data_IF_540366765254
#
_entry.id   IF_540366765254
#
_cell.length_a   1.000
_cell.length_b   1.000
_cell.length_c   1.000
_cell.angle_alpha   90.00
_cell.angle_beta   90.00
_cell.angle_gamma   90.00
#
_symmetry.space_group_name_H-M   'P 1'
#
loop_
_entity.id
_entity.type
_entity.pdbx_description
1 polymer ?
#
# COMPACT_ATOMS: atom_id res chain seq x y z
N UNK A 1 39.86 -6.99 8.01
CA UNK A 1 40.25 -8.36 9.40
C UNK A 1 39.34 -8.31 10.08
N UNK A 2 38.79 -7.77 10.45
CA UNK A 2 37.42 -7.60 11.75
C UNK A 2 35.94 -7.61 11.56
N UNK A 3 35.93 -7.85 10.09
CA UNK A 3 34.67 -8.77 10.39
C UNK A 3 34.06 -10.28 10.18
N UNK A 4 35.05 -10.77 9.76
CA UNK A 4 35.69 -12.56 9.93
C UNK A 4 35.22 -12.80 11.64
N UNK A 5 35.98 -12.22 12.40
CA UNK A 5 36.25 -12.74 13.62
C UNK A 5 34.63 -12.46 14.66
N UNK A 6 33.86 -11.17 14.16
CA UNK A 6 32.49 -10.95 14.67
C UNK A 6 31.20 -12.22 14.43
N UNK A 7 31.19 -12.32 13.04
CA UNK A 7 30.62 -13.34 12.05
C UNK A 7 30.89 -14.62 12.60
N UNK A 8 31.97 -14.97 12.94
CA UNK A 8 32.60 -16.73 13.82
C UNK A 8 31.99 -16.52 15.18
N UNK A 9 32.04 -15.65 15.74
CA UNK A 9 31.64 -15.35 17.64
C UNK A 9 30.33 -15.64 17.50
N UNK A 10 29.35 -15.20 16.78
CA UNK A 10 27.86 -15.25 16.66
C UNK A 10 27.16 -16.10 16.36
N UNK A 11 28.12 -16.93 15.45
CA UNK A 11 27.49 -18.08 14.90
C UNK A 11 27.89 -18.94 16.23
N UNK A 12 28.79 -19.07 16.65
CA UNK A 12 29.28 -19.76 17.77
C UNK A 12 27.81 -19.91 19.05
N UNK A 13 27.99 -18.12 19.14
CA UNK A 13 27.02 -17.80 20.42
C UNK A 13 25.61 -18.36 19.98
N UNK A 14 25.02 -18.13 18.66
CA UNK A 14 23.45 -19.32 18.14
C UNK A 14 23.44 -20.47 18.52
N UNK A 15 24.83 -21.39 17.66
CA UNK A 15 24.84 -22.43 17.96
C UNK A 15 25.35 -23.18 19.84
N UNK A 16 25.31 -22.42 20.96
CA UNK A 16 25.23 -22.55 21.79
C UNK A 16 23.87 -22.40 22.33
N UNK A 17 23.31 -21.53 21.70
CA UNK A 17 21.89 -20.83 22.25
C UNK A 17 21.01 -22.10 21.74
N UNK A 18 21.01 -22.87 20.51
CA UNK A 18 20.06 -23.93 20.02
C UNK A 18 20.60 -24.90 20.89
N UNK A 19 21.23 -25.47 21.61
CA UNK A 19 22.56 -26.32 22.91
C UNK A 19 20.94 -26.35 23.91
N UNK A 20 20.52 -25.15 24.07
CA UNK A 20 20.07 -24.91 25.19
C UNK A 20 18.65 -25.05 25.63
N UNK A 21 18.12 -24.77 24.49
CA UNK A 21 16.91 -24.98 23.74
C UNK A 21 16.56 -26.44 23.85
N UNK A 22 16.91 -27.61 23.70
CA UNK A 22 16.96 -29.04 23.58
C UNK A 22 16.61 -29.48 24.98
N UNK A 23 16.43 -28.71 26.13
CA UNK A 23 16.12 -29.52 27.54
C UNK A 23 14.31 -28.96 27.83
N UNK A 24 13.83 -28.84 27.07
CA UNK A 24 12.53 -28.85 27.63
C UNK A 24 11.30 -29.72 27.54
N UNK A 25 11.52 -30.77 27.60
CA UNK A 25 10.85 -32.09 27.36
C UNK A 25 10.93 -33.04 28.80
N UNK A 26 11.20 -31.93 29.51
CA UNK A 26 10.53 -32.46 31.39
C UNK A 26 9.83 -31.80 32.53
N UNK A 27 8.79 -31.88 32.11
CA UNK A 27 7.75 -31.21 33.46
C UNK A 27 6.33 -32.09 33.85
N UNK A 28 7.03 -33.43 33.33
CA UNK A 28 5.86 -34.62 33.77
C UNK A 28 6.41 -35.91 34.51
N UNK A 29 7.09 -35.80 35.27
CA UNK A 29 7.82 -36.90 36.13
C UNK A 29 8.32 -36.83 37.41
N UNK A 30 8.26 -38.11 38.29
CA UNK A 30 8.65 -38.43 39.65
C UNK A 30 9.85 -39.37 39.02
N UNK A 31 11.23 -39.05 39.76
CA UNK A 31 12.04 -40.26 39.95
C UNK A 31 11.21 -41.56 40.38
N UNK A 32 12.31 -42.68 39.30
CA UNK A 32 11.35 -44.20 39.81
C UNK A 32 12.68 -45.06 39.47
N UNK A 33 12.89 -46.03 40.30
CA UNK A 33 13.60 -47.37 39.68
C UNK A 33 12.87 -48.33 38.62
N UNK A 34 11.27 -48.77 39.26
CA UNK A 34 10.26 -49.48 38.17
C UNK A 34 8.68 -48.75 38.51
N UNK A 35 8.00 -49.93 37.49
CA UNK A 35 6.81 -49.14 37.50
C UNK A 35 5.90 -48.99 38.70
N UNK A 36 6.17 -49.62 40.08
CA UNK A 36 5.62 -49.54 41.36
C UNK A 36 5.82 -48.66 42.05
N UNK A 37 6.70 -47.79 41.60
CA UNK A 37 7.00 -46.20 42.12
C UNK A 37 6.02 -45.44 41.87
N UNK A 38 5.54 -45.55 40.92
CA UNK A 38 4.43 -44.59 39.58
C UNK A 38 3.21 -44.53 40.24
N UNK A 39 2.21 -43.50 39.87
CA UNK A 39 1.12 -42.71 40.42
C UNK A 39 0.57 -44.55 38.77
N UNK A 40 -1.13 -44.10 39.53
CA UNK A 40 -1.75 -45.32 38.48
C UNK A 40 -1.57 -44.59 36.95
N UNK A 41 -1.70 -45.48 36.41
CA UNK A 41 -1.92 -45.15 34.72
C UNK A 41 -0.67 -44.71 34.35
N UNK A 42 0.81 -44.61 34.90
CA UNK A 42 2.31 -44.34 34.88
C UNK A 42 2.93 -45.83 34.69
N UNK A 43 4.30 -45.33 34.08
CA UNK A 43 4.94 -46.11 33.87
C UNK A 43 6.18 -45.68 34.15
N UNK A 44 7.80 -46.52 34.52
CA UNK A 44 8.87 -45.88 35.03
C UNK A 44 9.58 -45.99 33.69
N UNK A 45 9.98 -44.99 32.96
CA UNK A 45 10.50 -44.35 31.34
C UNK A 45 12.42 -44.87 31.96
N UNK A 46 13.09 -45.61 31.59
CA UNK A 46 14.35 -46.09 31.34
C UNK A 46 14.59 -46.48 33.05
N UNK A 47 13.94 -46.46 34.20
CA UNK A 47 14.22 -46.73 35.42
C UNK A 47 14.60 -45.54 36.12
N UNK A 48 14.19 -44.17 35.45
CA UNK A 48 14.55 -43.09 35.91
C UNK A 48 13.51 -41.94 36.22
N UNK A 49 12.54 -42.05 35.28
CA UNK A 49 11.56 -41.02 35.56
C UNK A 49 9.83 -41.88 35.10
N UNK A 50 9.07 -41.00 35.42
CA UNK A 50 7.83 -41.95 35.62
C UNK A 50 6.82 -41.06 34.62
N UNK A 51 6.17 -41.74 33.69
CA UNK A 51 6.01 -41.10 32.51
C UNK A 51 4.29 -41.42 32.10
N UNK A 52 3.34 -41.10 32.37
CA UNK A 52 1.73 -41.64 31.82
C UNK A 52 1.62 -42.28 30.89
N UNK A 53 0.83 -43.55 30.72
CA UNK A 53 0.83 -44.39 29.74
C UNK A 53 0.24 -43.73 28.65
N UNK A 54 -0.07 -44.71 27.26
CA UNK A 54 -0.59 -44.25 25.95
C UNK A 54 -2.21 -43.93 26.31
N UNK A 55 -2.59 -42.98 26.11
CA UNK A 55 -4.10 -42.78 26.69
C UNK A 55 -4.24 -41.91 27.66
N UNK A 56 -3.26 -41.75 28.47
CA UNK A 56 -3.08 -40.43 30.03
C UNK A 56 -2.41 -39.59 29.88
N UNK A 57 -2.94 -38.43 30.26
CA UNK A 57 -2.04 -37.24 30.28
C UNK A 57 -1.59 -36.90 31.83
N UNK A 58 -0.77 -36.23 32.15
CA UNK A 58 -0.37 -35.84 33.40
C UNK A 58 -0.89 -34.18 34.21
N UNK A 59 -1.58 -34.34 34.61
CA UNK A 59 -2.02 -33.35 35.49
C UNK A 59 -0.81 -32.98 36.49
N UNK A 60 -0.01 -32.10 36.40
CA UNK A 60 1.09 -31.61 37.74
C UNK A 60 -0.02 -31.07 38.83
N UNK A 61 -0.19 -31.29 40.06
CA UNK A 61 -0.77 -30.79 40.94
C UNK A 61 0.59 -30.50 42.08
N UNK A 62 1.73 -30.72 41.75
CA UNK A 62 2.80 -30.08 42.61
C UNK A 62 4.07 -30.84 42.19
N UNK A 63 5.38 -29.98 42.09
CA UNK A 63 6.46 -29.72 41.79
C UNK A 63 6.96 -31.24 41.38
N UNK A 64 6.41 -32.43 42.63
CA UNK A 64 7.01 -33.52 42.33
C UNK A 64 5.87 -34.46 42.19
N UNK A 65 4.34 -34.05 42.49
CA UNK A 65 3.47 -34.92 42.55
C UNK A 65 2.54 -34.34 41.06
N UNK A 66 2.16 -35.56 40.25
CA UNK A 66 1.07 -35.92 39.15
C UNK A 66 0.30 -36.57 39.36
N UNK A 67 -0.62 -36.46 38.62
CA UNK A 67 -1.64 -37.89 38.04
C UNK A 67 -2.58 -38.00 36.62
N UNK A 68 -2.32 -39.59 36.51
CA UNK A 68 -2.91 -39.44 34.71
C UNK A 68 -4.24 -39.83 34.43
N UNK A 69 -4.97 -38.49 34.04
CA UNK A 69 -6.23 -39.07 33.93
C UNK A 69 -6.22 -39.27 32.39
N UNK A 70 -7.55 -40.20 32.22
CA UNK A 70 -7.61 -40.46 30.65
C UNK A 70 -7.71 -39.37 29.72
N UNK A 71 -6.95 -39.53 28.50
CA UNK A 71 -7.18 -38.95 27.24
C UNK A 71 -8.61 -39.01 26.89
N UNK A 72 -9.36 -37.72 26.55
CA UNK A 72 -11.04 -37.17 26.10
C UNK A 72 -10.28 -36.56 24.58
N UNK A 73 -11.20 -36.79 23.38
CA UNK A 73 -10.93 -36.64 22.32
C UNK A 73 -12.13 -35.43 21.60
N UNK A 74 -13.40 -35.61 22.16
CA UNK A 74 -14.75 -35.05 21.69
C UNK A 74 -15.61 -34.11 22.31
N UNK A 75 -16.13 -33.14 22.02
CA UNK A 75 -16.93 -32.38 22.74
C UNK A 75 -18.14 -33.40 23.11
N UNK A 76 -18.26 -33.17 25.14
CA UNK A 76 -19.29 -33.86 25.38
C UNK A 76 -18.89 -34.79 26.35
N UNK A 77 -17.15 -35.55 25.54
CA UNK A 77 -16.77 -36.46 26.87
C UNK A 77 -16.46 -35.80 28.37
N UNK A 78 -16.77 -37.36 29.00
CA UNK A 78 -16.34 -36.70 30.19
C UNK A 78 -14.82 -36.44 31.09
N UNK A 79 -14.87 -35.65 31.57
CA UNK A 79 -13.52 -34.93 31.79
C UNK A 79 -13.82 -34.30 33.59
N UNK A 80 -12.39 -34.42 34.09
CA UNK A 80 -12.36 -34.00 35.34
C UNK A 80 -11.74 -32.81 35.39
N UNK A 81 -10.87 -32.23 34.46
CA UNK A 81 -9.96 -31.10 34.27
C UNK A 81 -9.17 -30.71 32.79
N UNK A 82 -9.20 -29.74 32.55
CA UNK A 82 -9.40 -28.72 31.39
C UNK A 82 -8.49 -29.51 30.32
N UNK A 83 -7.13 -29.60 31.02
CA UNK A 83 -6.14 -30.57 30.07
C UNK A 83 -6.61 -31.72 29.73
N UNK A 84 -7.80 -32.27 29.95
CA UNK A 84 -8.04 -33.38 29.41
C UNK A 84 -8.67 -33.08 27.93
N UNK A 85 -9.61 -31.95 28.10
CA UNK A 85 -10.33 -31.65 26.58
C UNK A 85 -8.99 -30.90 25.63
N UNK A 86 -8.48 -30.05 26.46
CA UNK A 86 -7.32 -28.91 25.63
C UNK A 86 -6.17 -29.89 24.62
N UNK A 87 -5.99 -30.86 25.24
CA UNK A 87 -4.94 -31.82 24.31
C UNK A 87 -5.50 -32.00 22.45
N UNK A 88 -6.52 -32.61 22.92
CA UNK A 88 -7.16 -33.01 21.26
C UNK A 88 -8.16 -31.39 20.66
N UNK A 89 -8.99 -30.71 21.51
CA UNK A 89 -10.17 -30.14 21.27
C UNK A 89 -8.87 -28.19 20.57
N UNK A 90 -7.65 -28.58 21.43
CA UNK A 90 -7.09 -27.63 21.47
C UNK A 90 -7.28 -26.67 22.69
N UNK A 91 -6.25 -25.20 23.00
CA UNK A 91 -6.72 -24.13 24.20
C UNK A 91 -7.86 -23.70 24.61
N UNK A 92 -8.51 -23.80 23.12
CA UNK A 92 -10.22 -22.78 24.03
C UNK A 92 -11.06 -24.16 24.15
N UNK A 93 -10.68 -25.34 24.59
CA UNK A 93 -11.32 -26.14 25.14
C UNK A 93 -11.66 -26.14 27.00
N UNK A 94 -12.40 -26.42 27.54
CA UNK A 94 -12.55 -26.80 28.90
C UNK A 94 -13.31 -27.93 29.31
N UNK A 95 -12.89 -28.63 30.53
CA UNK A 95 -13.90 -29.31 31.30
C UNK A 95 -15.00 -28.16 32.05
N UNK A 96 -16.51 -28.02 31.18
CA UNK A 96 -17.53 -27.27 32.65
C UNK A 96 -18.14 -28.94 33.23
N UNK A 97 -18.21 -28.07 34.55
CA UNK A 97 -18.45 -29.41 35.34
C UNK A 97 -20.38 -29.17 35.24
N UNK A 98 -21.30 -29.85 35.92
CA UNK A 98 -22.79 -29.89 36.02
C UNK A 98 -22.48 -29.42 37.75
N UNK A 99 -22.62 -27.91 37.79
CA UNK A 99 -22.73 -27.52 38.98
C UNK A 99 -24.35 -28.12 39.81
N UNK A 100 -24.42 -29.34 40.59
CA UNK A 100 -25.51 -29.54 41.35
C UNK A 100 -24.83 -30.85 42.52
N UNK A 101 -23.71 -31.22 42.80
CA UNK A 101 -23.75 -32.02 44.09
C UNK A 101 -21.86 -31.93 44.69
N UNK A 102 -21.99 -32.06 46.05
CA UNK A 102 -20.57 -31.51 46.35
C UNK A 102 -19.42 -32.48 46.94
N UNK A 103 -19.89 -33.87 45.66
CA UNK A 103 -19.31 -35.21 45.72
C UNK A 103 -18.48 -35.87 44.45
N UNK A 104 -19.15 -35.48 43.26
CA UNK A 104 -18.54 -35.40 42.37
C UNK A 104 -18.76 -33.62 40.84
N UNK A 105 -17.40 -33.28 41.08
CA UNK A 105 -17.61 -32.28 39.66
C UNK A 105 -16.76 -33.22 38.47
N UNK A 106 -17.84 -34.23 38.22
CA UNK A 106 -17.70 -34.68 36.41
C UNK A 106 -18.00 -34.00 35.40
N UNK A 107 -17.20 -32.91 34.78
CA UNK A 107 -17.84 -32.06 33.74
C UNK A 107 -17.90 -32.80 32.48
N UNK A 108 -18.13 -31.97 31.27
CA UNK A 108 -17.98 -32.45 29.94
C UNK A 108 -16.78 -31.49 29.14
N UNK A 109 -16.33 -31.90 28.05
CA UNK A 109 -15.89 -30.91 27.39
C UNK A 109 -16.47 -30.33 26.25
N UNK A 110 -16.25 -28.82 26.60
CA UNK A 110 -17.02 -27.75 25.90
C UNK A 110 -15.37 -26.46 25.53
N UNK A 111 -15.92 -25.96 24.18
CA UNK A 111 -15.09 -24.52 24.08
C UNK A 111 -15.78 -23.71 24.66
N UNK A 112 -14.67 -23.07 25.26
CA UNK A 112 -15.03 -21.76 25.79
C UNK A 112 -15.91 -20.75 25.66
N UNK A 113 -16.43 -19.57 26.45
CA UNK A 113 -17.16 -19.10 25.92
C UNK A 113 -17.01 -18.10 24.90
N UNK A 114 -15.65 -17.75 24.40
CA UNK A 114 -14.91 -16.88 22.99
C UNK A 114 -14.81 -18.15 22.08
N UNK A 115 -15.24 -18.90 22.18
CA UNK A 115 -14.28 -20.29 21.14
C UNK A 115 -15.10 -21.06 20.26
N UNK A 116 -15.45 -21.75 19.45
CA UNK A 116 -16.40 -22.38 18.84
C UNK A 116 -15.84 -24.09 18.06
N UNK A 117 -16.65 -24.81 18.06
CA UNK A 117 -16.06 -26.03 17.84
C UNK A 117 -16.73 -25.78 16.17
N UNK A 118 -15.11 -26.40 15.21
CA UNK A 118 -15.31 -26.85 13.98
C UNK A 118 -13.65 -27.53 13.67
N UNK A 119 -14.23 -28.52 12.58
CA UNK A 119 -13.36 -29.93 12.48
C UNK A 119 -12.89 -30.18 13.51
N UNK A 120 -13.12 -30.65 14.65
CA UNK A 120 -12.59 -31.31 15.60
C UNK A 120 -12.02 -30.92 16.71
N UNK A 121 -11.87 -29.00 16.54
CA UNK A 121 -11.21 -28.16 17.26
C UNK A 121 -11.87 -26.98 17.87
N UNK A 122 -11.49 -26.26 18.71
CA UNK A 122 -12.34 -25.13 19.27
C UNK A 122 -11.23 -23.78 18.92
N UNK A 123 -12.34 -23.33 18.00
CA UNK A 123 -11.07 -21.50 17.21
C UNK A 123 -11.82 -20.63 18.32
N UNK A 124 -10.67 -19.90 18.79
CA UNK A 124 -10.96 -19.09 19.29
C UNK A 124 -11.62 -18.02 18.45
N UNK A 125 -12.62 -16.92 18.92
CA UNK A 125 -13.17 -16.29 18.04
C UNK A 125 -13.01 -15.29 17.61
N UNK A 126 -12.75 -14.73 16.46
CA UNK A 126 -12.20 -13.05 16.16
C UNK A 126 -13.33 -12.51 15.35
N UNK A 127 -13.71 -11.06 15.52
CA UNK A 127 -14.21 -9.99 14.69
C UNK A 127 -13.70 -9.76 14.00
N UNK A 128 -13.98 -8.81 12.99
CA UNK A 128 -13.63 -8.24 11.37
C UNK A 128 -12.59 -7.14 11.78
N UNK A 129 -11.50 -7.11 11.56
CA UNK A 129 -10.41 -6.28 11.91
C UNK A 129 -9.56 -6.80 13.09
N UNK A 130 -9.96 -7.43 14.02
CA UNK A 130 -9.36 -8.74 15.48
C UNK A 130 -8.16 -9.89 14.71
N UNK A 131 -7.58 -9.89 15.41
CA UNK A 131 -6.18 -10.89 14.80
C UNK A 131 -6.63 -12.23 15.13
N UNK A 132 -5.97 -13.06 13.75
CA UNK A 132 -6.35 -14.15 13.67
C UNK A 132 -5.16 -14.98 13.34
N UNK A 133 -5.41 -16.49 13.18
CA UNK A 133 -4.60 -17.56 12.92
C UNK A 133 -4.72 -18.44 11.48
N UNK A 134 -6.11 -18.70 11.46
CA UNK A 134 -6.70 -19.23 10.36
C UNK A 134 -8.19 -18.52 10.21
N UNK A 135 -8.89 -18.91 9.24
CA UNK A 135 -10.10 -18.74 8.86
C UNK A 135 -11.13 -18.66 9.74
N UNK A 136 -10.72 -19.84 10.49
CA UNK A 136 -11.68 -20.51 11.33
C UNK A 136 -11.83 -19.56 12.69
N UNK A 137 -11.01 -18.65 12.86
CA UNK A 137 -11.01 -17.68 14.41
C UNK A 137 -12.24 -16.38 13.56
N UNK A 138 -12.56 -16.47 12.26
CA UNK A 138 -13.27 -15.37 11.97
C UNK A 138 -14.70 -15.44 11.90
N UNK A 139 -15.59 -15.15 12.75
CA UNK A 139 -16.91 -15.61 13.28
C UNK A 139 -17.69 -14.01 12.66
N UNK A 140 -18.92 -14.69 12.27
CA UNK A 140 -19.64 -12.99 11.66
C UNK A 140 -21.75 -13.79 11.59
N UNK A 141 -22.00 -12.50 12.01
CA UNK A 141 -23.14 -12.92 12.63
C UNK A 141 -24.17 -13.70 10.86
N UNK A 142 -24.01 -13.02 9.99
CA UNK A 142 -24.58 -13.64 8.60
C UNK A 142 -24.31 -14.92 8.25
N UNK A 143 -25.43 -15.81 8.54
CA UNK A 143 -25.04 -17.18 7.93
C UNK A 143 -24.76 -16.96 6.28
N UNK A 144 -23.63 -18.60 6.26
CA UNK A 144 -23.40 -18.59 4.91
C UNK A 144 -22.56 -17.39 4.17
N UNK A 145 -22.34 -16.31 4.73
CA UNK A 145 -20.95 -15.20 4.78
C UNK A 145 -19.88 -16.08 5.74
N UNK A 146 -18.96 -15.87 4.37
CA UNK A 146 -17.50 -16.48 5.38
C UNK A 146 -16.33 -15.31 5.36
N UNK A 147 -15.71 -14.85 6.51
CA UNK A 147 -14.77 -13.97 6.92
C UNK A 147 -13.26 -14.64 7.18
N UNK A 148 -12.23 -13.77 6.04
CA UNK A 148 -11.03 -14.78 5.91
C UNK A 148 -10.02 -14.18 6.72
N UNK A 149 -8.94 -14.67 7.32
CA UNK A 149 -8.21 -14.56 7.86
C UNK A 149 -7.00 -14.08 6.83
N UNK A 150 -6.42 -12.44 6.40
CA UNK A 150 -6.06 -11.90 5.78
C UNK A 150 -4.99 -10.86 6.84
N UNK A 151 -3.49 -11.34 6.29
CA UNK A 151 -2.34 -10.51 6.93
C UNK A 151 -2.61 -10.40 8.82
N UNK A 152 -2.67 -11.68 9.24
CA UNK A 152 -2.97 -11.80 10.40
C UNK A 152 -3.99 -11.26 11.07
N UNK A 153 -4.91 -10.36 10.11
CA UNK A 153 -6.65 -10.07 10.36
C UNK A 153 -8.04 -10.29 10.03
N UNK A 154 -8.81 -10.66 10.81
CA UNK A 154 -10.35 -11.09 10.12
C UNK A 154 -10.45 -9.80 9.02
N UNK A 155 -11.00 -10.26 7.57
CA UNK A 155 -11.32 -9.43 6.83
C UNK A 155 -12.56 -10.10 6.20
N UNK A 156 -13.94 -8.74 5.55
CA UNK A 156 -14.48 -9.38 4.88
C UNK A 156 -14.37 -10.30 3.12
N UNK A 157 -15.01 -10.96 3.28
CA UNK A 157 -14.98 -11.37 1.52
C UNK A 157 -14.64 -10.20 0.13
N UNK A 158 -14.93 -10.45 -0.65
CA UNK A 158 -14.96 -9.21 -2.04
C UNK A 158 -16.03 -8.84 -1.71
N UNK A 159 -16.26 -7.60 -2.13
CA UNK A 159 -17.59 -6.56 -2.30
C UNK A 159 -18.57 -6.36 -0.96
N UNK A 160 -17.75 -6.98 0.18
CA UNK A 160 -18.42 -6.43 1.56
C UNK A 160 -17.19 -5.61 2.26
N UNK A 161 -17.57 -5.44 3.67
CA UNK A 161 -17.24 -4.44 4.15
C UNK A 161 -17.61 -4.37 5.67
N UNK A 162 -16.56 -3.95 6.93
CA UNK A 162 -16.77 -4.29 8.35
C UNK A 162 -18.13 -2.85 8.74
N UNK A 163 -19.00 -4.00 9.09
CA UNK A 163 -20.12 -2.93 9.82
C UNK A 163 -19.11 -2.33 11.16
N UNK A 164 -19.63 -1.10 11.35
CA UNK A 164 -19.00 -0.34 12.89
C UNK A 164 -18.49 -0.81 13.91
N UNK A 165 -19.24 -1.95 14.46
CA UNK A 165 -18.82 -2.88 15.55
C UNK A 165 -17.77 -4.28 15.12
N UNK A 166 -17.76 -4.75 13.75
CA UNK A 166 -17.09 -5.71 13.54
C UNK A 166 -17.59 -7.42 13.55
N UNK A 167 -18.79 -7.00 13.80
CA UNK A 167 -19.61 -8.00 14.29
C UNK A 167 -20.06 -8.64 13.12
N UNK A 168 -19.99 -8.15 11.48
CA UNK A 168 -20.41 -8.93 10.50
C UNK A 168 -20.00 -7.63 9.05
N UNK A 169 -19.80 -8.80 8.05
CA UNK A 169 -19.71 -7.75 6.91
C UNK A 169 -21.12 -7.47 6.13
N UNK A 170 -21.32 -6.05 5.86
CA UNK A 170 -22.25 -5.58 4.82
C UNK A 170 -21.30 -5.51 3.62
N UNK A 171 -22.62 -5.83 2.36
CA UNK A 171 -22.50 -5.32 0.95
C UNK A 171 -22.32 -4.24 0.71
N UNK A 172 -20.94 -3.86 -0.37
CA UNK A 172 -20.55 -2.32 -0.25
C UNK A 172 -21.01 -2.40 -1.73
N UNK A 173 -20.79 -0.81 -2.34
CA UNK A 173 -21.26 -0.56 -3.66
C UNK A 173 -20.51 0.30 -4.36
N UNK A 174 -20.61 -0.36 -5.66
CA UNK A 174 -19.72 0.66 -7.00
C UNK A 174 -19.88 2.22 -7.19
N UNK A 175 -19.19 2.52 -7.39
CA UNK A 175 -19.96 3.95 -7.53
C UNK A 175 -20.79 4.24 -8.65
N UNK A 176 -21.46 5.49 -8.20
CA UNK A 176 -22.97 4.98 -8.28
C UNK A 176 -24.38 4.02 -7.98
N UNK A 177 -23.51 3.40 -7.33
CA UNK A 177 -24.56 2.43 -6.52
C UNK A 177 -24.86 3.26 -5.19
N UNK A 178 -26.11 3.09 -4.51
CA UNK A 178 -26.71 3.78 -3.50
C UNK A 178 -26.07 3.49 -2.11
N UNK A 179 -25.45 4.18 -1.20
CA UNK A 179 -25.10 4.40 -0.17
C UNK A 179 -25.42 4.61 1.44
N UNK A 180 -25.25 4.38 2.29
CA UNK A 180 -25.69 5.43 3.45
C UNK A 180 -24.11 6.02 4.36
N UNK A 181 -23.34 5.55 4.52
CA UNK A 181 -21.52 5.80 4.78
C UNK A 181 -21.01 5.34 3.75
N UNK A 182 -19.64 6.07 4.01
CA UNK A 182 -18.36 5.93 3.09
C UNK A 182 -17.66 4.53 2.52
N UNK A 183 -18.23 4.40 4.25
CA UNK A 183 -17.34 2.86 3.97
C UNK A 183 -18.00 1.71 3.53
N UNK A 184 -19.69 2.25 3.13
CA UNK A 184 -20.26 1.08 2.03
C UNK A 184 -19.65 1.20 0.42
N UNK A 185 -18.80 2.28 0.41
CA UNK A 185 -17.91 3.00 -1.03
C UNK A 185 -16.94 1.85 -1.25
N UNK A 186 -17.12 0.90 -2.70
CA UNK A 186 -15.42 -0.15 -2.57
C UNK A 186 -14.41 0.36 -3.24
N UNK A 187 -14.85 1.59 -3.81
CA UNK A 187 -14.06 2.39 -5.05
C UNK A 187 -13.07 2.92 -4.07
N UNK A 188 -11.51 3.02 -4.10
CA UNK A 188 -10.70 3.98 -3.28
C UNK A 188 -11.14 5.23 -3.82
N UNK A 189 -11.07 6.47 -2.51
CA UNK A 189 -10.97 7.34 -3.02
C UNK A 189 -12.58 8.02 -3.16
N UNK A 190 -13.77 7.12 -3.07
CA UNK A 190 -15.02 7.47 -2.93
C UNK A 190 -15.23 7.34 -1.64
N UNK A 191 -17.02 8.55 -1.65
CA UNK A 191 -16.92 9.14 -0.86
C UNK A 191 -19.05 8.85 -0.86
N UNK A 192 -19.94 8.86 0.55
CA UNK A 192 -21.08 9.05 -0.17
C UNK A 192 -22.06 10.48 -0.31
N UNK A 193 -22.78 10.17 -1.13
CA UNK A 193 -23.81 11.28 -0.89
C UNK A 193 -24.49 11.05 -2.06
N UNK A 194 -25.26 10.08 -0.94
CA UNK A 194 -26.93 9.34 -1.29
C UNK A 194 -26.52 8.48 -2.49
N UNK A 195 -25.91 8.51 -3.76
CA UNK A 195 -24.85 7.46 -4.41
C UNK A 195 -23.22 7.42 -3.84
N UNK A 196 -22.67 6.09 -4.33
CA UNK A 196 -21.16 6.19 -3.98
C UNK A 196 -20.05 7.33 -5.12
N UNK A 197 -20.10 8.20 -4.61
CA UNK A 197 -19.28 9.29 -5.51
C UNK A 197 -17.48 9.30 -5.60
N UNK A 198 -16.88 10.15 -6.39
CA UNK A 198 -15.60 10.37 -6.27
C UNK A 198 -15.58 11.80 -5.00
N UNK A 199 -14.27 11.38 -4.20
CA UNK A 199 -14.22 12.40 -3.65
C UNK A 199 -13.51 13.60 -4.34
N UNK A 200 -13.33 14.72 -3.24
CA UNK A 200 -12.94 16.46 -3.83
C UNK A 200 -11.59 15.93 -4.64
N UNK A 201 -11.40 16.52 -5.68
CA UNK A 201 -9.76 16.15 -6.19
C UNK A 201 -9.90 15.31 -7.32
N UNK A 202 -10.85 14.07 -7.09
CA UNK A 202 -10.69 12.62 -7.81
C UNK A 202 -12.17 12.96 -8.48
N UNK A 203 -12.23 12.32 -9.84
CA UNK A 203 -13.12 12.02 -11.30
C UNK A 203 -13.44 10.61 -11.60
N UNK A 204 -14.47 9.96 -12.12
CA UNK A 204 -14.79 8.34 -11.79
C UNK A 204 -13.91 8.44 -13.45
N UNK A 205 -13.38 7.09 -13.79
CA UNK A 205 -13.16 6.92 -14.77
C UNK A 205 -14.36 6.45 -16.06
N UNK A 206 -13.91 6.23 -16.81
CA UNK A 206 -15.06 6.03 -17.86
C UNK A 206 -15.46 4.72 -17.77
N UNK A 207 -15.05 3.47 -17.26
CA UNK A 207 -15.99 2.59 -16.73
C UNK A 207 -17.02 2.51 -15.51
N UNK A 208 -16.14 3.96 -14.45
CA UNK A 208 -16.60 3.66 -13.14
C UNK A 208 -16.21 2.70 -12.47
N UNK A 209 -15.32 2.62 -12.63
CA UNK A 209 -14.58 1.52 -11.52
C UNK A 209 -13.77 2.24 -10.59
N UNK A 210 -12.91 3.14 -11.11
CA UNK A 210 -12.20 3.86 -10.40
C UNK A 210 -12.15 4.88 -10.07
N UNK A 211 -11.62 5.65 -8.83
CA UNK A 211 -11.40 7.53 -8.99
C UNK A 211 -10.36 7.86 -9.12
N UNK A 212 -9.68 8.26 -10.36
CA UNK A 212 -8.86 9.15 -10.83
C UNK A 212 -8.23 10.32 -10.17
N UNK A 213 -7.18 10.94 -10.09
CA UNK A 213 -6.80 12.14 -9.44
C UNK A 213 -7.07 13.33 -10.78
N UNK A 214 -8.32 14.10 -10.49
CA UNK A 214 -8.44 14.97 -11.14
C UNK A 214 -7.34 16.22 -11.27
N UNK A 215 -6.71 16.48 -12.89
CA UNK A 215 -5.52 17.41 -13.08
C UNK A 215 -6.14 18.71 -12.57
N UNK A 216 -5.19 19.52 -11.93
CA UNK A 216 -5.16 20.77 -11.63
C UNK A 216 -4.62 21.83 -12.83
N UNK A 217 -3.51 21.47 -13.18
CA UNK A 217 -2.62 22.15 -14.43
C UNK A 217 -2.63 21.53 -15.57
N UNK A 218 -2.25 22.45 -16.55
CA UNK A 218 -1.72 21.70 -17.83
C UNK A 218 -0.64 20.48 -17.72
N UNK A 219 -0.47 20.09 -18.52
CA UNK A 219 1.17 18.87 -18.23
C UNK A 219 0.78 17.76 -17.34
N UNK A 220 -0.25 18.23 -16.22
CA UNK A 220 0.01 16.40 -15.23
C UNK A 220 -0.26 15.44 -15.56
N UNK A 221 -0.05 14.85 -15.23
CA UNK A 221 -0.37 12.90 -15.78
C UNK A 221 -1.87 13.21 -15.88
N UNK A 222 -1.88 11.81 -16.60
CA UNK A 222 -3.17 11.86 -16.89
C UNK A 222 -3.75 10.01 -17.74
N UNK A 223 -4.64 9.66 -17.48
CA UNK A 223 -4.67 8.40 -18.22
C UNK A 223 -6.14 8.37 -18.81
N UNK A 224 -6.87 9.65 -19.19
CA UNK A 224 -8.48 9.62 -19.57
C UNK A 224 -8.71 11.21 -19.47
N UNK A 225 -9.40 11.56 -20.79
CA UNK A 225 -9.64 12.62 -20.41
C UNK A 225 -10.22 13.56 -19.50
N UNK A 226 -10.87 12.81 -19.04
CA UNK A 226 -12.06 12.81 -18.14
C UNK A 226 -11.22 13.76 -16.91
N UNK A 227 -9.82 13.28 -16.23
CA UNK A 227 -9.35 13.83 -15.21
C UNK A 227 -8.67 15.21 -15.74
N UNK A 228 -8.08 15.64 -17.42
CA UNK A 228 -8.22 17.08 -17.61
C UNK A 228 -9.30 17.57 -17.87
N UNK A 229 -10.32 17.55 -18.17
CA UNK A 229 -11.66 18.17 -17.92
C UNK A 229 -12.65 18.69 -16.83
N UNK A 230 -12.11 18.28 -15.92
CA UNK A 230 -12.85 18.58 -14.71
C UNK A 230 -12.73 19.99 -14.39
N UNK A 231 -11.30 20.41 -14.19
CA UNK A 231 -10.83 21.62 -13.42
C UNK A 231 -10.45 22.04 -14.51
N UNK A 232 -9.85 21.77 -15.67
CA UNK A 232 -9.01 22.31 -16.90
C UNK A 232 -10.25 22.38 -18.15
N UNK A 233 -10.52 23.89 -18.48
CA UNK A 233 -11.35 23.77 -19.67
C UNK A 233 -10.39 23.75 -20.54
N UNK A 234 -10.93 23.17 -21.92
CA UNK A 234 -10.54 22.82 -23.45
C UNK A 234 -9.17 22.08 -23.12
N UNK A 235 -9.00 21.42 -22.18
CA UNK A 235 -8.03 20.42 -22.18
C UNK A 235 -8.59 18.57 -22.46
N UNK A 236 -7.57 17.62 -22.84
CA UNK A 236 -7.52 16.54 -23.53
C UNK A 236 -6.39 15.86 -22.52
N UNK A 237 -6.18 14.43 -22.44
CA UNK A 237 -5.44 13.71 -21.82
C UNK A 237 -4.08 13.36 -23.29
N UNK A 238 -3.39 13.89 -23.90
CA UNK A 238 -2.77 13.49 -24.67
C UNK A 238 -2.21 11.80 -24.69
N UNK A 239 -2.62 11.61 -25.99
CA UNK A 239 -2.29 9.73 -25.30
C UNK A 239 -0.77 8.73 -25.87
N UNK A 240 -0.54 10.12 -26.22
CA UNK A 240 1.30 9.72 -26.12
C UNK A 240 2.15 9.85 -25.16
N UNK A 241 1.46 11.35 -24.41
CA UNK A 241 2.72 11.43 -23.43
C UNK A 241 2.26 11.78 -22.36
N UNK A 242 1.05 10.99 -21.72
CA UNK A 242 0.11 10.75 -21.17
C UNK A 242 -0.32 12.08 -20.14
N UNK A 243 -0.15 13.65 -20.58
CA UNK A 243 -0.27 14.15 -20.07
C UNK A 243 -0.99 15.42 -21.03
N UNK A 244 -2.17 16.21 -19.76
CA UNK A 244 -3.14 17.25 -20.00
C UNK A 244 -2.41 18.43 -20.67
N UNK A 245 -2.96 18.30 -21.86
CA UNK A 245 -3.05 19.29 -23.23
C UNK A 245 -3.97 19.89 -23.77
N UNK A 246 -3.58 21.46 -24.20
CA UNK A 246 -4.65 21.47 -24.93
C UNK A 246 -5.95 20.92 -26.17
N UNK A 247 -7.13 20.90 -26.02
CA UNK A 247 -7.45 20.29 -27.18
C UNK A 247 -7.54 20.47 -28.35
N UNK A 248 -7.67 20.23 -29.61
CA UNK A 248 -7.34 20.44 -30.76
C UNK A 248 -7.92 21.79 -30.76
N UNK A 249 -7.48 22.92 -31.86
CA UNK A 249 -7.65 24.50 -32.25
C UNK A 249 -7.63 24.99 -31.06
N UNK A 250 -7.08 24.88 -29.68
CA UNK A 250 -6.65 25.35 -28.75
C UNK A 250 -5.23 25.01 -28.48
N UNK A 251 -4.69 26.52 -27.93
CA UNK A 251 -3.34 26.38 -27.31
C UNK A 251 -3.18 27.39 -26.12
N UNK A 252 -2.12 26.59 -25.38
CA UNK A 252 -1.59 27.02 -24.30
C UNK A 252 -1.25 28.14 -24.07
N UNK A 253 -1.26 29.43 -23.19
CA UNK A 253 -0.79 30.45 -22.50
C UNK A 253 -0.76 30.60 -21.17
N UNK A 254 0.06 31.06 -20.75
CA UNK A 254 0.20 31.20 -19.18
C UNK A 254 -0.65 30.03 -18.31
N UNK A 255 -0.49 28.89 -18.63
CA UNK A 255 -1.05 27.06 -18.66
C UNK A 255 -2.61 27.77 -18.67
N UNK A 256 -3.36 28.08 -19.36
CA UNK A 256 -4.62 27.63 -19.50
C UNK A 256 -4.38 28.11 -20.86
N UNK A 257 -5.82 27.00 -21.82
CA UNK A 257 -6.04 27.09 -22.85
C UNK A 257 -6.65 28.01 -23.88
N UNK A 258 -6.46 28.74 -24.49
CA UNK A 258 -6.98 29.33 -25.34
C UNK A 258 -7.13 28.78 -26.80
N UNK A 259 -8.45 29.57 -27.87
CA UNK A 259 -8.73 29.39 -28.86
C UNK A 259 -7.79 30.18 -29.68
N UNK A 260 -7.58 29.51 -30.37
CA UNK A 260 -6.12 29.63 -31.37
C UNK A 260 -6.82 30.17 -32.85
N UNK A 261 -6.43 31.45 -32.65
CA UNK A 261 -6.82 32.54 -33.75
C UNK A 261 -5.26 32.85 -34.39
N UNK A 262 -5.06 32.88 -36.04
CA UNK A 262 -3.69 32.93 -36.70
C UNK A 262 -3.98 34.78 -36.86
N UNK A 263 -3.14 35.62 -37.27
CA UNK A 263 -2.94 36.94 -37.74
C UNK A 263 -4.39 37.13 -38.71
N UNK A 264 -4.98 37.91 -38.88
CA UNK A 264 -6.18 38.35 -39.27
C UNK A 264 -7.44 37.61 -38.86
N UNK A 265 -7.56 36.79 -38.36
CA UNK A 265 -8.55 36.11 -37.83
C UNK A 265 -8.99 36.85 -36.60
N UNK A 266 -10.40 36.22 -36.26
CA UNK A 266 -11.00 37.21 -35.29
C UNK A 266 -10.64 36.79 -33.85
N UNK A 267 -10.22 37.69 -33.10
CA UNK A 267 -10.57 37.56 -31.60
C UNK A 267 -10.82 38.03 -30.67
N UNK A 268 -10.98 38.16 -29.71
CA UNK A 268 -12.06 38.73 -28.55
C UNK A 268 -10.51 39.29 -27.43
N UNK A 269 -9.88 38.49 -27.59
CA UNK A 269 -8.91 38.64 -26.29
C UNK A 269 -7.54 38.23 -26.71
N UNK A 270 -6.20 38.65 -26.35
CA UNK A 270 -4.83 38.79 -27.18
C UNK A 270 -4.06 37.56 -26.61
N UNK A 271 -4.99 36.47 -25.55
CA UNK A 271 -4.30 35.20 -25.39
C UNK A 271 -4.72 34.14 -26.75
N UNK A 272 -6.13 34.30 -27.48
CA UNK A 272 -6.26 33.99 -28.56
C UNK A 272 -5.60 33.62 -29.48
N UNK A 273 -4.80 34.45 -29.82
CA UNK A 273 -3.42 35.00 -30.90
C UNK A 273 -2.52 33.99 -30.70
N UNK A 274 -2.07 33.43 -31.43
CA UNK A 274 -1.31 32.47 -31.83
C UNK A 274 -0.28 32.46 -33.09
N UNK A 275 1.06 32.98 -32.94
CA UNK A 275 2.17 32.49 -33.78
C UNK A 275 2.86 31.71 -33.72
N UNK A 276 3.96 31.42 -34.85
CA UNK A 276 4.81 30.52 -34.70
C UNK A 276 5.60 30.85 -33.78
N UNK A 277 6.15 31.43 -33.37
CA UNK A 277 7.20 32.46 -32.34
C UNK A 277 7.02 31.75 -30.80
N UNK A 278 5.63 31.82 -30.56
CA UNK A 278 4.68 31.63 -29.62
C UNK A 278 4.96 32.85 -28.36
N UNK A 279 5.24 33.88 -28.92
CA UNK A 279 5.54 35.17 -28.36
C UNK A 279 4.27 35.83 -28.36
N UNK A 280 3.56 35.41 -27.12
CA UNK A 280 1.97 36.56 -27.26
C UNK A 280 2.89 38.02 -26.74
N UNK A 281 3.61 38.58 -26.57
CA UNK A 281 4.35 40.11 -26.50
C UNK A 281 3.94 40.47 -27.61
N UNK A 282 4.20 39.89 -28.63
CA UNK A 282 4.32 40.28 -30.47
C UNK A 282 3.36 40.57 -30.86
N UNK A 283 1.91 39.71 -30.31
CA UNK A 283 0.83 40.29 -30.90
C UNK A 283 -0.26 41.11 -30.24
N UNK A 284 -1.50 42.06 -30.47
CA UNK A 284 -2.57 42.10 -29.92
C UNK A 284 -3.43 41.74 -30.74
N UNK A 285 -4.76 41.77 -30.08
CA UNK A 285 -6.18 41.99 -30.11
C UNK A 285 -6.80 43.29 -30.66
N UNK A 286 -6.83 43.67 -31.59
CA UNK A 286 -6.87 45.05 -31.62
C UNK A 286 -8.18 45.02 -33.32
N UNK A 287 -9.62 46.39 -32.95
CA UNK A 287 -10.15 46.03 -33.73
C UNK A 287 -11.10 44.43 -34.27
N UNK A 288 -10.84 43.69 -32.92
CA UNK A 288 -11.45 42.13 -33.01
C UNK A 288 -10.36 41.36 -33.89
N UNK A 289 -9.52 41.74 -34.34
CA UNK A 289 -8.24 40.83 -35.16
C UNK A 289 -7.34 40.85 -34.64
N UNK A 290 -6.06 39.55 -34.83
CA UNK A 290 -4.93 39.41 -34.00
C UNK A 290 -4.46 40.19 -35.15
N UNK A 291 -3.35 41.41 -34.48
CA UNK A 291 -2.66 41.85 -35.62
C UNK A 291 -0.73 42.16 -34.71
N UNK A 292 0.05 42.48 -34.97
CA UNK A 292 1.25 42.39 -34.64
C UNK A 292 1.04 43.84 -33.81
N UNK A 293 1.83 43.95 -32.83
CA UNK A 293 1.91 45.14 -31.93
C UNK A 293 3.05 46.07 -32.89
N UNK A 294 2.97 47.53 -32.47
CA UNK A 294 3.78 48.40 -32.68
C UNK A 294 5.41 47.67 -32.63
N UNK A 295 6.31 47.75 -34.08
CA UNK A 295 7.42 47.16 -33.81
C UNK A 295 8.12 45.82 -34.08
N UNK A 296 6.85 45.31 -34.41
CA UNK A 296 6.93 44.14 -34.94
C UNK A 296 5.95 43.91 -36.50
N UNK A 297 6.75 43.68 -37.16
CA UNK A 297 6.62 43.40 -38.86
C UNK A 297 5.81 42.07 -39.04
N UNK A 298 4.70 41.59 -39.78
CA UNK A 298 4.64 40.03 -39.69
C UNK A 298 4.73 39.87 -41.46
N UNK A 299 5.35 38.12 -40.95
CA UNK A 299 6.09 37.37 -42.19
C UNK A 299 5.05 36.47 -42.04
N UNK A 300 4.49 36.11 -43.37
CA UNK A 300 4.43 34.57 -44.15
C UNK A 300 2.86 34.46 -43.37
N UNK A 301 2.32 35.69 -42.69
CA UNK A 301 0.53 35.77 -41.83
C UNK A 301 1.38 34.52 -40.86
N UNK A 302 2.10 34.32 -40.77
CA UNK A 302 2.59 32.97 -39.37
C UNK A 302 3.26 34.01 -38.32
N UNK A 303 3.57 34.62 -38.55
CA UNK A 303 4.96 35.22 -37.13
C UNK A 303 4.61 36.73 -37.38
N UNK A 304 5.12 38.03 -36.25
CA UNK A 304 5.74 38.63 -36.10
C UNK A 304 7.17 38.75 -35.68
N UNK A 305 8.24 39.34 -36.51
CA UNK A 305 9.40 39.34 -36.62
C UNK A 305 9.71 41.36 -36.19
N UNK A 306 10.87 41.34 -35.38
CA UNK A 306 11.48 42.99 -35.34
C UNK A 306 12.73 42.51 -36.33
N UNK A 307 12.36 43.56 -37.30
CA UNK A 307 13.24 44.05 -38.53
C UNK A 307 14.18 44.50 -38.36
N UNK A 308 13.72 45.51 -37.25
CA UNK A 308 15.54 45.83 -36.30
C UNK A 308 16.64 45.13 -36.30
N UNK A 309 16.58 44.33 -35.15
CA UNK A 309 17.29 43.14 -34.52
C UNK A 309 17.68 42.01 -35.87
N UNK A 310 17.38 42.12 -36.84
CA UNK A 310 17.61 40.70 -37.70
C UNK A 310 18.49 40.94 -39.00
N UNK A 311 19.15 42.27 -39.02
CA UNK A 311 20.64 42.83 -39.89
C UNK A 311 21.69 42.46 -38.87
N UNK A 312 22.57 41.44 -39.24
CA UNK A 312 23.92 41.63 -38.45
C UNK A 312 24.81 42.78 -39.37
N UNK A 313 25.36 43.46 -38.07
CA UNK A 313 25.32 45.06 -38.25
C UNK A 313 27.11 44.58 -39.45
N UNK A 314 26.44 44.88 -40.53
CA UNK A 314 27.53 44.87 -41.86
C UNK A 314 27.87 46.47 -42.16
N UNK A 315 27.87 47.32 -41.19
CA UNK A 315 28.24 48.55 -41.01
C UNK A 315 29.93 48.32 -41.34
N UNK A 316 30.19 48.31 -42.59
CA UNK A 316 31.81 48.35 -43.05
C UNK A 316 32.77 49.07 -42.11
N UNK A 317 33.80 48.59 -41.67
CA UNK A 317 34.76 49.00 -40.62
C UNK A 317 35.84 49.13 -42.24
N UNK A 318 35.62 50.35 -42.34
CA UNK A 318 37.23 50.57 -43.15
C UNK A 318 38.51 50.25 -42.91
N UNK A 319 38.89 49.66 -43.46
CA UNK A 319 40.77 48.85 -43.02
C UNK A 319 41.12 49.82 -43.18
N UNK A 320 41.62 50.45 -41.77
CA UNK A 320 42.99 50.97 -41.26
C UNK A 320 43.84 50.04 -40.66
N UNK A 321 44.92 49.53 -41.69
CA UNK A 321 46.18 48.95 -40.58
C UNK A 321 46.74 48.81 -39.37
N UNK A 322 46.30 48.11 -38.35
CA UNK A 322 47.27 48.41 -37.62
C UNK A 322 48.19 46.84 -37.50
N UNK A 323 49.63 48.02 -38.20
CA UNK A 323 51.15 47.52 -38.56
C UNK A 323 51.30 46.88 -36.48
N UNK A 324 51.62 45.31 -35.97
CA UNK A 324 51.86 44.74 -35.14
C UNK A 324 53.61 45.24 -34.89
N UNK A 325 53.97 46.42 -34.25
CA UNK A 325 55.01 46.87 -34.19
C UNK A 325 56.12 46.24 -33.19
N UNK A 326 55.63 44.66 -33.57
CA UNK A 326 56.64 43.69 -32.41
C UNK A 326 57.13 42.80 -33.57
N UNK A 327 57.37 43.15 -35.08
CA UNK A 327 58.33 42.03 -35.66
C UNK A 327 59.18 42.82 -36.33
N UNK A 328 59.82 43.88 -35.89
CA UNK A 328 60.85 45.18 -36.06
C UNK A 328 61.95 44.85 -35.55
N UNK A 329 61.83 44.26 -34.30
CA UNK A 329 63.17 44.28 -33.43
C UNK A 329 63.60 42.93 -33.38
N UNK A 330 63.81 41.87 -34.22
CA UNK A 330 64.12 40.24 -34.46
C UNK A 330 65.28 40.29 -35.94
N UNK A 331 65.38 41.62 -36.45
CA UNK A 331 65.82 41.66 -37.98
C UNK A 331 67.50 42.48 -37.32
N UNK A 332 67.36 43.43 -36.51
CA UNK A 332 68.21 44.17 -36.50
C UNK A 332 69.71 43.82 -35.59
N UNK A 333 69.52 42.55 -35.08
CA UNK A 333 70.46 41.91 -34.43
C UNK A 333 71.08 40.57 -35.16
N UNK A 334 70.79 40.60 -36.67
CA UNK A 334 71.49 39.76 -36.95
C UNK A 334 71.85 40.53 -38.06
N UNK A 335 72.79 41.54 -38.60
CA UNK A 335 73.54 42.30 -39.19
C UNK A 335 74.67 43.26 -38.38
N UNK A 336 74.83 42.72 -37.18
CA UNK A 336 75.91 43.28 -36.35
C UNK A 336 77.08 42.24 -35.84
N UNK A 337 77.32 41.37 -36.82
CA UNK A 337 78.16 39.82 -36.53
C UNK A 337 78.72 39.60 -37.93
N UNK A 338 79.02 40.66 -38.38
CA UNK A 338 80.20 40.16 -39.51
C UNK A 338 80.91 42.33 -39.82
N UNK A 339 81.88 42.45 -38.87
CA UNK A 339 82.75 42.57 -38.78
C UNK A 339 83.59 43.36 -37.39
#
# INVERSE_FOLDING_TARGET
>A
MRTVKQLVYTLLLCLLCYCITGLQELNSGRECKNDGECVLNAYCHEGKLCLCRDGFIAIVTSKKNFTCVNEVGNIGDVCEYDVQCAKALGTHAECKGATTQPERTTGRCQCTQDAHYEDGICYKNARIGEACQVNDNCVILTPNLVAYCDQSRCVCPPYFHANDNGTDCLPSSDLGGPCNSDDDCITMNAQCKDMCTCKMGYVANVAKTDCLIAADKLHAPCDEDKQCTEFLPKTTCDPIRKRCNCTVGWHEVNGACFLSSRLHEPCSRKEQCLIDSRNITRVECYEGFCICVDQYEMVNRTDCIDTQRTLPDTSGTSMIWRINTALLCTIALLFALKY
#
